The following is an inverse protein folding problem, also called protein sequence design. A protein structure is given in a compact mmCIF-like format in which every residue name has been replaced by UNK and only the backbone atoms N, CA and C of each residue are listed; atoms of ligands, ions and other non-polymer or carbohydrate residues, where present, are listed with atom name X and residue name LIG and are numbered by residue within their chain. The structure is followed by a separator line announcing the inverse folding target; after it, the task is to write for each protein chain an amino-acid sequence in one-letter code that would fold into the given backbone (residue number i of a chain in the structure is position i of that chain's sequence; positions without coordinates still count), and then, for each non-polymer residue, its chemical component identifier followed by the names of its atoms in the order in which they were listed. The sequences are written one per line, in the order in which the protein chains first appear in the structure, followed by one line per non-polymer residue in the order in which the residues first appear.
data_IF_622935151492
#
_entry.id   IF_622935151492
#
_cell.length_a   1.000
_cell.length_b   1.000
_cell.length_c   1.000
_cell.angle_alpha   90.00
_cell.angle_beta   90.00
_cell.angle_gamma   90.00
#
_symmetry.space_group_name_H-M   'P 1'
#
loop_
_entity.id
_entity.type
_entity.pdbx_description
1 polymer ?
#
# COMPACT_ATOMS: atom_id res chain seq x y z
N UNK A 1 -9.13 11.72 13.16
CA UNK A 1 -9.48 11.43 12.42
C UNK A 1 -7.99 10.50 11.56
N UNK A 2 -8.18 10.05 10.52
CA UNK A 2 -6.63 9.10 10.33
C UNK A 2 -6.38 9.69 9.14
N UNK A 3 -4.86 9.21 9.34
CA UNK A 3 -3.99 9.90 8.05
C UNK A 3 -4.42 9.66 7.03
N UNK A 4 -5.26 8.41 6.17
CA UNK A 4 -5.61 8.17 4.92
C UNK A 4 -7.08 9.13 5.05
N UNK A 5 -7.90 9.62 5.50
CA UNK A 5 -8.40 10.58 5.92
C UNK A 5 -7.94 12.23 5.33
N UNK A 6 -6.70 12.80 5.85
CA UNK A 6 -6.07 13.70 6.03
C UNK A 6 -5.49 13.56 4.41
N UNK A 7 -4.90 12.17 3.67
CA UNK A 7 -4.79 11.98 2.41
C UNK A 7 -5.30 12.65 1.37
N UNK A 8 -7.08 11.97 1.60
CA UNK A 8 -8.36 12.39 1.00
C UNK A 8 -8.46 14.08 1.20
N UNK A 9 -8.79 14.17 2.19
CA UNK A 9 -8.83 15.82 2.40
C UNK A 9 -8.27 17.08 1.80
N UNK A 10 -6.65 16.39 1.91
CA UNK A 10 -5.98 17.07 1.02
C UNK A 10 -5.81 17.28 -0.33
N UNK A 11 -6.15 15.99 -1.06
CA UNK A 11 -6.50 15.70 -2.41
C UNK A 11 -7.64 16.85 -3.09
N UNK A 12 -9.08 16.80 -1.72
CA UNK A 12 -10.09 17.72 -2.08
C UNK A 12 -9.91 19.14 -2.03
N UNK A 13 -9.39 19.73 -1.67
CA UNK A 13 -8.81 20.83 -1.00
C UNK A 13 -7.55 21.45 -2.68
N UNK A 14 -7.27 20.06 -3.56
CA UNK A 14 -6.41 20.65 -4.14
C UNK A 14 -5.08 20.44 -3.99
N UNK A 15 -4.81 19.72 -2.85
CA UNK A 15 -3.15 19.40 -2.55
C UNK A 15 -3.18 17.53 -2.64
N UNK A 16 -1.95 17.72 -3.60
CA UNK A 16 -1.71 15.90 -3.33
C UNK A 16 -0.43 16.03 -3.09
N UNK A 17 -0.28 15.07 -1.71
CA UNK A 17 0.39 14.57 -1.37
C UNK A 17 1.04 13.32 -1.88
N UNK A 18 1.98 13.47 -2.29
CA UNK A 18 2.76 11.80 -2.83
C UNK A 18 4.10 10.96 -2.20
N UNK A 19 4.56 10.04 -2.18
CA UNK A 19 5.92 10.02 -1.90
C UNK A 19 6.99 10.14 -3.17
N UNK A 20 7.62 10.85 -2.59
CA UNK A 20 9.02 10.75 -3.20
C UNK A 20 9.73 9.91 -3.42
N UNK A 21 10.99 9.75 -4.77
CA UNK A 21 11.75 8.50 -4.97
C UNK A 21 12.64 8.06 -3.33
N UNK A 22 12.86 9.14 -2.83
CA UNK A 22 13.97 8.90 -1.34
C UNK A 22 13.03 8.26 0.10
N UNK A 23 11.51 8.16 -0.67
CA UNK A 23 10.47 7.69 0.61
C UNK A 23 10.02 9.45 1.51
N UNK A 24 10.36 10.61 0.99
CA UNK A 24 9.97 11.69 1.72
C UNK A 24 8.22 12.20 1.40
N UNK A 25 7.82 12.77 1.81
CA UNK A 25 6.45 13.54 1.70
C UNK A 25 6.21 14.72 0.89
N UNK A 26 5.74 15.02 -0.08
CA UNK A 26 6.03 15.75 -0.98
C UNK A 26 4.59 16.05 -1.60
N UNK A 27 4.20 17.65 -1.45
CA UNK A 27 3.13 18.63 -1.55
C UNK A 27 2.85 19.32 -2.57
N UNK A 28 1.56 18.86 -3.55
CA UNK A 28 1.99 19.75 -4.70
C UNK A 28 0.58 19.82 -5.00
N UNK A 29 0.65 21.51 -5.23
CA UNK A 29 -0.90 22.52 -5.56
C UNK A 29 -0.78 23.46 -5.43
N UNK A 30 -1.88 24.79 -4.88
CA UNK A 30 -1.95 25.87 -4.88
C UNK A 30 -0.94 26.11 -3.92
N UNK A 31 0.11 27.22 -4.33
CA UNK A 31 1.33 27.54 -2.95
C UNK A 31 0.26 27.80 -1.58
N UNK A 32 -0.41 29.04 -1.46
CA UNK A 32 -1.03 29.33 -0.43
C UNK A 32 -1.98 27.95 0.50
N UNK A 33 -2.62 27.53 -0.55
CA UNK A 33 -3.34 26.06 0.31
C UNK A 33 -2.39 24.93 1.00
N UNK A 34 -1.01 24.77 -0.27
CA UNK A 34 0.08 24.10 0.40
C UNK A 34 0.04 24.20 1.96
N UNK A 35 1.06 25.56 1.94
CA UNK A 35 1.50 26.67 2.89
C UNK A 35 0.39 25.72 4.26
N UNK A 36 -0.60 26.16 4.15
CA UNK A 36 -1.89 25.94 4.94
C UNK A 36 -2.05 24.84 5.66
N UNK A 37 -1.17 23.42 4.54
CA UNK A 37 -1.50 22.13 4.78
C UNK A 37 0.04 22.03 5.45
N UNK A 38 1.39 22.35 5.69
CA UNK A 38 2.42 22.23 6.37
C UNK A 38 2.69 21.72 7.59
N UNK A 39 1.89 22.62 8.63
CA UNK A 39 1.50 22.18 10.10
C UNK A 39 0.82 20.45 10.27
N UNK A 40 -0.44 20.11 9.54
CA UNK A 40 -0.89 19.65 9.72
C UNK A 40 -0.08 18.33 9.25
N UNK A 41 0.45 17.94 7.85
CA UNK A 41 1.35 16.92 7.77
C UNK A 41 2.98 17.16 8.46
N UNK A 42 2.76 17.99 8.93
CA UNK A 42 4.28 18.13 10.27
C UNK A 42 3.48 17.15 11.27
N UNK A 43 2.76 17.23 11.68
CA UNK A 43 1.78 17.00 13.44
C UNK A 43 1.66 15.18 12.74
N UNK A 44 1.20 15.24 11.62
CA UNK A 44 0.67 13.71 11.70
C UNK A 44 1.49 13.03 10.16
N UNK A 45 3.02 13.51 10.27
CA UNK A 45 4.06 12.73 9.38
C UNK A 45 4.13 11.34 9.34
N UNK A 46 4.17 10.62 10.34
CA UNK A 46 4.59 9.32 10.42
C UNK A 46 3.33 8.65 10.15
N UNK A 47 1.77 8.74 10.47
CA UNK A 47 0.68 8.68 9.84
C UNK A 47 0.47 8.90 8.10
N UNK A 48 1.03 9.80 7.52
CA UNK A 48 0.20 10.25 6.29
C UNK A 48 1.38 9.31 5.48
N UNK A 49 3.06 9.16 5.91
CA UNK A 49 3.78 8.51 5.02
C UNK A 49 3.34 7.17 5.01
N UNK A 50 3.06 6.27 6.23
CA UNK A 50 2.57 5.27 6.40
C UNK A 50 1.58 4.79 4.91
N UNK A 51 0.33 5.81 5.38
CA UNK A 51 -1.32 5.36 4.58
C UNK A 51 -0.50 6.02 2.94
N UNK A 52 0.58 6.85 2.60
CA UNK A 52 1.09 7.06 1.37
C UNK A 52 1.75 5.43 0.98
N UNK A 53 2.81 4.92 1.41
CA UNK A 53 3.64 3.85 1.45
C UNK A 53 2.34 2.64 1.36
N UNK A 54 1.24 2.48 1.91
CA UNK A 54 0.19 1.93 1.19
C UNK A 54 -0.62 2.07 0.38
N UNK A 55 -0.62 3.19 -0.16
CA UNK A 55 -1.60 3.35 -1.55
C UNK A 55 -0.85 2.71 -2.69
N UNK A 56 0.51 2.90 -2.30
CA UNK A 56 1.89 3.20 -3.22
C UNK A 56 1.73 1.47 -3.41
N UNK A 57 1.68 0.42 -2.59
CA UNK A 57 1.92 -0.88 -2.60
C UNK A 57 0.44 -1.24 -2.77
N UNK A 58 -0.39 -1.04 -2.54
CA UNK A 58 -1.73 -1.39 -3.78
C UNK A 58 -1.62 -0.96 -4.58
N UNK A 59 -0.92 -0.06 -5.26
CA UNK A 59 -1.30 0.26 -6.64
C UNK A 59 -0.40 -0.44 -7.71
N UNK A 60 0.74 -0.80 -6.78
CA UNK A 60 1.96 -1.65 -7.53
C UNK A 60 1.33 -2.90 -7.98
N UNK A 61 0.92 -3.56 -6.26
CA UNK A 61 0.23 -5.09 -6.44
C UNK A 61 -1.09 -5.02 -7.34
N UNK A 62 -2.03 -4.06 -7.62
CA UNK A 62 -2.74 -4.17 -8.72
C UNK A 62 -2.34 -3.91 -9.80
N UNK A 63 -1.09 -3.49 -9.93
CA UNK A 63 -0.48 -3.36 -11.50
C UNK A 63 -0.28 -4.35 -12.11
N UNK A 64 0.67 -5.38 -11.50
CA UNK A 64 1.09 -6.38 -11.35
C UNK A 64 0.02 -7.60 -11.91
N UNK A 65 -1.05 -7.46 -11.45
CA UNK A 65 -2.69 -8.50 -11.78
C UNK A 65 -3.19 -7.43 -12.81
N UNK A 66 -2.68 -6.32 -13.26
CA UNK A 66 -2.90 -5.72 -14.72
C UNK A 66 -2.22 -6.40 -15.80
N UNK A 67 -1.02 -6.28 -15.14
CA UNK A 67 0.45 -6.64 -16.27
C UNK A 67 0.13 -8.21 -17.13
N UNK A 68 -0.24 -9.34 -15.92
CA UNK A 68 -0.09 -10.48 -16.43
C UNK A 68 -1.25 -11.26 -16.22
N UNK A 69 -2.25 -11.33 -17.14
CA UNK A 69 -3.76 -12.10 -17.08
C UNK A 69 -4.14 -13.34 -16.27
N UNK A 70 -2.56 -13.91 -16.48
CA UNK A 70 -2.30 -15.49 -16.03
C UNK A 70 -2.05 -15.45 -14.48
N UNK A 71 -1.93 -14.02 -13.78
CA UNK A 71 -1.04 -13.92 -12.63
C UNK A 71 -2.02 -14.17 -11.95
N UNK A 72 -2.50 -15.12 -10.93
CA UNK A 72 -3.77 -15.41 -10.15
C UNK A 72 -3.70 -14.13 -8.56
N UNK A 73 -1.98 -14.22 -8.09
CA UNK A 73 -2.15 -13.34 -6.88
C UNK A 73 -0.96 -12.49 -7.37
N UNK A 74 -0.62 -11.48 -6.65
CA UNK A 74 0.68 -10.26 -6.58
C UNK A 74 1.12 -10.19 -5.15
N UNK A 75 2.02 -10.32 -4.57
CA UNK A 75 2.49 -10.16 -3.57
C UNK A 75 3.56 -9.25 -3.75
N UNK A 76 3.69 -7.93 -3.02
CA UNK A 76 4.69 -6.91 -3.13
C UNK A 76 4.44 -6.28 -1.58
N UNK A 77 6.18 -6.38 -1.34
CA UNK A 77 7.09 -6.52 -0.39
C UNK A 77 8.43 -5.02 -0.72
N UNK A 78 7.65 -3.75 -0.21
CA UNK A 78 8.78 -2.62 -0.22
C UNK A 78 10.02 -2.82 0.04
N UNK A 79 10.28 -2.84 1.35
CA UNK A 79 11.54 -3.14 2.20
C UNK A 79 10.97 -4.34 3.39
N UNK A 80 11.98 -5.37 3.31
CA UNK A 80 11.80 -6.39 4.16
C UNK A 80 12.10 -7.25 5.24
N UNK A 81 12.95 -5.55 5.36
CA UNK A 81 13.65 -5.29 6.60
C UNK A 81 12.89 -4.70 7.85
N UNK A 82 12.10 -4.39 7.86
CA UNK A 82 11.31 -3.40 8.64
C UNK A 82 10.55 -4.46 9.51
N UNK A 83 10.40 -4.17 10.63
CA UNK A 83 9.54 -4.94 12.19
C UNK A 83 8.27 -4.10 12.43
N UNK A 84 6.74 -4.34 11.99
CA UNK A 84 6.35 -5.39 10.70
C UNK A 84 7.11 -5.46 9.48
N UNK A 85 7.00 -6.10 8.71
CA UNK A 85 7.54 -6.53 7.70
C UNK A 85 5.59 -6.51 6.63
N UNK A 86 5.67 -4.82 6.27
CA UNK A 86 3.82 -4.51 5.36
C UNK A 86 4.28 -5.47 3.82
N UNK A 87 3.40 -6.28 3.87
CA UNK A 87 3.13 -7.17 2.92
C UNK A 87 1.71 -6.68 2.22
N UNK A 88 1.27 -6.49 0.81
CA UNK A 88 0.43 -6.05 0.02
C UNK A 88 -0.20 -7.22 -1.03
N UNK A 89 -1.15 -7.77 -0.55
CA UNK A 89 -1.67 -9.00 -1.07
C UNK A 89 -2.68 -8.69 -1.91
N UNK A 90 -2.93 -9.39 -3.54
CA UNK A 90 -3.34 -8.93 -4.58
C UNK A 90 -3.60 -10.35 -4.91
N UNK A 91 -5.20 -10.62 -4.94
CA UNK A 91 -6.15 -12.01 -5.52
C UNK A 91 -6.72 -11.28 -6.43
N UNK A 92 -6.75 -11.42 -8.00
CA UNK A 92 -7.58 -11.52 -9.12
C UNK A 92 -8.98 -11.63 -8.84
N UNK A 93 -9.77 -10.39 -8.69
CA UNK A 93 -11.16 -10.46 -9.31
C UNK A 93 -11.86 -10.81 -7.17
N UNK A 94 -11.18 -10.84 -6.70
CA UNK A 94 -11.10 -11.02 -5.26
C UNK A 94 -10.99 -10.01 -3.96
N UNK A 95 -9.73 -9.19 -3.92
CA UNK A 95 -9.51 -8.68 -2.86
C UNK A 95 -8.21 -7.76 -3.42
N UNK A 96 -7.76 -7.30 -2.73
CA UNK A 96 -7.02 -6.72 -2.07
C UNK A 96 -6.19 -6.69 -1.06
N UNK A 97 -5.25 -6.57 0.00
CA UNK A 97 -5.42 -6.26 1.34
C UNK A 97 -3.93 -5.89 1.65
N UNK A 98 -3.66 -5.47 3.10
CA UNK A 98 -2.13 -5.80 3.77
C UNK A 98 -2.11 -6.54 5.05
N UNK A 99 -1.14 -7.15 4.99
CA UNK A 99 -0.62 -8.08 5.90
C UNK A 99 0.53 -7.23 7.00
N UNK A 100 0.63 -7.11 8.12
CA UNK A 100 2.01 -6.91 9.25
C UNK A 100 2.54 -7.82 9.60
N UNK A 101 3.43 -8.91 8.97
CA UNK A 101 4.13 -9.78 9.32
C UNK A 101 5.78 -9.78 10.34
N UNK A 102 5.51 -9.91 11.84
CA UNK A 102 6.58 -9.65 12.12
C UNK A 102 7.86 -10.40 11.51
N UNK A 103 8.98 -9.22 11.43
CA UNK A 103 10.45 -9.90 10.78
C UNK A 103 10.21 -11.19 11.09
N UNK A 104 10.83 -11.55 12.24
CA UNK A 104 10.72 -12.97 12.53
C UNK A 104 10.28 -14.13 12.04
N UNK A 105 9.03 -13.97 11.03
CA UNK A 105 8.57 -14.98 10.98
C UNK A 105 7.99 -14.83 9.68
N UNK A 106 8.58 -13.46 9.30
CA UNK A 106 8.56 -13.25 7.52
C UNK A 106 9.17 -14.09 6.61
N UNK A 107 9.19 -14.38 5.49
CA UNK A 107 9.55 -15.65 4.52
C UNK A 107 9.04 -15.58 3.40
N UNK A 108 9.40 -15.02 2.17
CA UNK A 108 9.10 -14.66 0.92
C UNK A 108 8.55 -16.22 0.47
N UNK A 109 8.97 -17.02 0.18
CA UNK A 109 8.42 -18.28 -0.62
C UNK A 109 8.21 -19.07 0.41
N UNK A 110 7.84 -19.06 1.48
CA UNK A 110 6.77 -19.81 2.37
C UNK A 110 5.68 -18.96 2.59
N UNK A 111 5.89 -17.69 2.44
CA UNK A 111 4.10 -16.93 2.07
C UNK A 111 3.85 -17.42 0.90
N UNK A 112 4.24 -17.64 -0.38
CA UNK A 112 3.74 -17.69 -1.57
C UNK A 112 3.33 -19.09 -1.70
N UNK A 113 3.59 -19.70 -1.33
CA UNK A 113 3.23 -21.33 -1.07
C UNK A 113 2.33 -21.66 -0.21
N UNK A 114 1.81 -20.59 0.77
CA UNK A 114 0.76 -20.77 1.35
C UNK A 114 -0.36 -20.61 0.75
N UNK A 115 -0.29 -19.47 0.19
CA UNK A 115 -0.92 -18.60 -1.06
C UNK A 115 -1.32 -19.62 -2.11
N UNK A 116 -0.68 -20.28 -2.22
CA UNK A 116 -0.99 -21.42 -3.50
C UNK A 116 -1.46 -22.35 -2.69
N UNK A 117 -1.78 -22.98 -1.78
CA UNK A 117 -1.45 -24.51 -1.06
C UNK A 117 -3.27 -23.87 -0.68
N UNK A 118 -3.84 -22.76 0.02
CA UNK A 118 -4.85 -22.74 0.66
C UNK A 118 -5.65 -22.07 -0.57
N UNK A 119 -5.35 -21.31 -1.69
CA UNK A 119 -6.25 -20.92 -2.63
C UNK A 119 -6.69 -21.56 -3.82
N UNK A 120 -6.95 -23.06 -4.05
CA UNK A 120 -7.02 -23.89 -4.36
C UNK A 120 -8.53 -24.11 -3.82
N UNK A 121 -9.41 -23.92 -3.19
CA UNK A 121 -10.59 -24.27 -2.82
C UNK A 121 -11.34 -23.52 -3.04
N UNK A 122 -11.79 -23.10 -4.49
CA UNK A 122 -13.08 -22.81 -4.96
C UNK A 122 -13.32 -22.34 -6.18
N UNK A 123 -13.50 -23.79 -6.75
CA UNK A 123 -13.48 -23.82 -8.22
C UNK A 123 -13.66 -25.43 -8.56
N UNK A 124 -14.55 -26.41 -8.41
CA UNK A 124 -14.88 -27.34 -8.85
C UNK A 124 -16.33 -27.85 -7.86
N UNK A 125 -17.74 -27.35 -8.35
CA UNK A 125 -18.72 -27.51 -8.59
C UNK A 125 -18.96 -27.52 -9.83
N UNK A 126 -19.33 -28.63 -10.96
CA UNK A 126 -20.31 -28.89 -12.11
C UNK A 126 -19.73 -30.10 -12.72
#
# INVERSE_FOLDING_TARGET
MSAAQLVENAKAQGVILALSPDGTITATGEQSVVDGWLPIIRDNKSGILRALQRERRRTKTLAMLGDDPRLRYAVVVDDASTDPVAVAVGIREVATFELEIPLKYYDALVLLELLEQHSAGVGGDA
#
